data_IF_303960163599
#
_entry.id   IF_303960163599
#
_cell.length_a   1.000
_cell.length_b   1.000
_cell.length_c   1.000
_cell.angle_alpha   90.00
_cell.angle_beta   90.00
_cell.angle_gamma   90.00
#
_symmetry.space_group_name_H-M   'P 1'
#
loop_
_entity.id
_entity.type
_entity.pdbx_description
1 polymer ?
#
# COMPACT_ATOMS: atom_id res chain seq x y z
N UNK A 1 -14.40 31.25 3.39
CA UNK A 1 -13.14 30.63 2.91
C UNK A 1 -13.30 29.26 2.79
N UNK A 2 -13.84 28.67 1.82
CA UNK A 2 -14.29 27.40 1.84
C UNK A 2 -12.68 26.52 1.48
N UNK A 3 -12.57 25.78 3.28
CA UNK A 3 -11.25 25.08 3.03
C UNK A 3 -11.97 23.80 2.87
N UNK A 4 -11.82 23.36 0.93
CA UNK A 4 -12.34 22.11 1.14
C UNK A 4 -11.06 20.65 1.59
N UNK A 5 -12.01 20.03 2.62
CA UNK A 5 -11.40 18.62 3.13
C UNK A 5 -11.15 17.73 1.63
N UNK A 6 -9.56 18.11 1.94
CA UNK A 6 -8.84 17.10 0.72
C UNK A 6 -8.69 16.00 1.97
N UNK A 7 -9.48 14.93 1.71
CA UNK A 7 -9.38 13.61 2.39
C UNK A 7 -8.41 13.23 2.07
N UNK A 8 -7.22 13.19 2.97
CA UNK A 8 -5.68 13.06 2.33
C UNK A 8 -6.08 11.58 2.00
N UNK A 9 -5.44 10.98 0.73
CA UNK A 9 -5.51 9.67 0.36
C UNK A 9 -4.15 9.22 0.67
N UNK A 10 -4.95 7.72 1.39
CA UNK A 10 -3.16 6.78 1.62
C UNK A 10 -2.89 6.35 -0.28
N UNK A 11 -1.67 6.82 -0.46
CA UNK A 11 -1.74 6.30 -2.00
C UNK A 11 -1.42 4.85 -1.49
N UNK A 12 -0.81 4.31 -0.90
CA UNK A 12 -0.54 3.16 -0.21
C UNK A 12 -1.64 2.06 -0.76
N UNK A 13 -3.21 2.48 0.00
CA UNK A 13 -4.37 1.85 0.17
C UNK A 13 -5.38 2.08 -1.37
N UNK A 14 -4.23 3.33 -1.99
CA UNK A 14 -5.21 2.95 -3.29
C UNK A 14 -4.55 2.57 -4.01
N UNK A 15 -3.09 2.18 -4.26
CA UNK A 15 -2.42 1.00 -4.69
C UNK A 15 -2.69 -0.15 -4.59
N UNK A 16 -3.12 -0.86 -3.42
CA UNK A 16 -3.89 -2.08 -2.78
C UNK A 16 -2.03 -2.65 -2.52
N UNK A 17 -1.38 -1.64 -1.87
CA UNK A 17 0.15 -2.32 -1.52
C UNK A 17 0.41 -1.80 0.34
N UNK A 18 1.17 -2.71 0.59
CA UNK A 18 1.79 -1.97 2.52
C UNK A 18 3.25 -1.24 2.07
N UNK A 19 3.04 -0.52 3.32
CA UNK A 19 3.88 0.51 3.57
C UNK A 19 5.29 0.43 3.17
N UNK A 20 5.86 -0.96 3.52
CA UNK A 20 7.50 -1.70 3.13
C UNK A 20 7.07 -2.29 1.79
N UNK A 21 6.37 -2.41 0.97
CA UNK A 21 6.22 -2.86 -0.19
C UNK A 21 7.41 -2.00 -0.77
N UNK A 22 7.94 -2.94 -1.94
CA UNK A 22 9.43 -2.74 -2.81
C UNK A 22 8.53 -2.14 -4.05
N UNK A 23 9.53 -1.36 -4.71
CA UNK A 23 9.30 -0.52 -6.15
C UNK A 23 8.86 -1.82 -7.06
N UNK A 24 9.10 -2.83 -7.28
CA UNK A 24 8.49 -3.62 -8.24
C UNK A 24 7.20 -3.96 -7.68
N UNK A 25 6.78 -4.05 -6.29
CA UNK A 25 5.85 -4.52 -6.33
C UNK A 25 4.73 -3.62 -6.21
N UNK A 26 5.29 -1.45 -5.72
CA UNK A 26 4.23 -1.48 -6.64
C UNK A 26 3.99 -0.75 -8.12
N UNK A 27 5.04 -1.31 -8.97
CA UNK A 27 5.24 -1.09 -10.26
C UNK A 27 4.13 -2.50 -11.33
N UNK A 28 4.12 -3.48 -9.83
CA UNK A 28 3.16 -4.69 -10.47
C UNK A 28 1.78 -4.21 -10.01
N UNK A 29 1.46 -3.60 -9.02
CA UNK A 29 0.30 -3.13 -8.38
C UNK A 29 -0.61 -2.15 -9.26
N UNK A 30 0.13 -1.38 -9.74
CA UNK A 30 -0.01 -0.06 -10.68
C UNK A 30 -0.69 -0.45 -12.04
N UNK A 31 0.16 -1.82 -12.63
CA UNK A 31 -0.22 -2.36 -13.69
C UNK A 31 -1.32 -2.77 -14.03
N UNK A 32 -1.43 -4.03 -12.52
CA UNK A 32 -2.68 -4.59 -12.57
C UNK A 32 -4.00 -3.53 -12.38
N UNK A 33 -4.20 -2.88 -11.39
CA UNK A 33 -5.05 -1.73 -11.60
C UNK A 33 -5.55 -1.00 -12.37
N UNK A 34 -4.34 -0.23 -13.73
CA UNK A 34 -4.71 0.38 -14.38
C UNK A 34 -4.69 -0.19 -15.81
N UNK A 35 -4.83 -1.53 -15.54
CA UNK A 35 -5.62 -2.40 -16.82
C UNK A 35 -7.13 -3.09 -16.35
N UNK A 36 -7.56 -2.38 -14.66
CA UNK A 36 -8.77 -2.99 -14.28
C UNK A 36 -9.84 -1.65 -15.20
N UNK A 37 -9.04 -0.41 -14.80
CA UNK A 37 -9.80 0.81 -14.37
C UNK A 37 -9.65 1.38 -15.82
N UNK A 38 -9.37 1.53 -16.95
CA UNK A 38 -8.66 1.70 -17.83
C UNK A 38 -10.01 2.10 -18.89
N UNK A 39 -9.76 3.49 -19.09
CA UNK A 39 -11.07 4.08 -19.59
C UNK A 39 -11.39 3.62 -20.98
N UNK A 40 -10.40 2.82 -21.58
CA UNK A 40 -10.75 2.15 -22.97
C UNK A 40 -11.63 1.43 -22.91
N UNK A 41 -12.05 0.21 -21.86
CA UNK A 41 -12.72 -0.23 -21.17
C UNK A 41 -14.05 -0.08 -20.65
N UNK A 42 -14.03 1.19 -19.95
CA UNK A 42 -14.96 1.85 -19.28
C UNK A 42 -16.12 2.72 -20.04
N UNK A 43 -15.81 3.25 -21.09
CA UNK A 43 -16.11 4.50 -21.81
C UNK A 43 -17.65 4.88 -21.33
N UNK A 44 -17.74 6.16 -20.79
CA UNK A 44 -18.76 6.73 -20.59
C UNK A 44 -18.89 6.29 -18.59
N UNK A 45 -18.05 6.15 -17.95
CA UNK A 45 -18.11 5.94 -16.36
C UNK A 45 -17.12 6.67 -15.97
N UNK A 46 -17.81 8.21 -15.87
CA UNK A 46 -16.57 9.03 -14.53
C UNK A 46 -16.13 8.70 -13.66
N UNK A 47 -16.28 7.72 -12.97
CA UNK A 47 -16.30 7.08 -11.27
C UNK A 47 -14.73 6.29 -11.80
N UNK A 48 -14.65 5.57 -13.04
CA UNK A 48 -13.80 4.85 -13.71
C UNK A 48 -12.60 5.84 -13.83
N UNK A 49 -12.83 6.70 -14.72
CA UNK A 49 -12.29 7.87 -14.90
C UNK A 49 -11.48 8.99 -13.73
N UNK A 50 -12.39 8.78 -12.64
CA UNK A 50 -11.54 9.72 -11.28
C UNK A 50 -10.67 8.39 -10.29
N UNK A 51 -10.92 7.09 -10.62
CA UNK A 51 -10.29 6.13 -9.57
C UNK A 51 -8.87 5.47 -10.57
N UNK A 52 -8.76 5.84 -11.72
CA UNK A 52 -7.88 6.04 -12.64
C UNK A 52 -6.72 7.05 -12.16
N UNK A 53 -7.39 7.94 -12.08
CA UNK A 53 -6.91 9.31 -11.90
C UNK A 53 -6.04 9.44 -10.29
N UNK A 54 -6.68 8.74 -9.18
CA UNK A 54 -6.41 8.24 -7.75
C UNK A 54 -4.87 7.32 -8.11
N UNK A 55 -5.05 6.21 -8.92
CA UNK A 55 -4.31 5.53 -9.18
C UNK A 55 -2.75 5.69 -9.69
N UNK A 56 -2.88 6.87 -11.06
CA UNK A 56 -1.95 7.53 -11.55
C UNK A 56 -0.97 8.33 -10.98
N UNK A 57 -1.92 9.50 -9.83
CA UNK A 57 -1.44 10.10 -8.68
C UNK A 57 -0.76 9.45 -7.67
N UNK A 58 -1.07 8.25 -7.18
CA UNK A 58 -0.72 7.34 -6.26
C UNK A 58 0.70 6.99 -7.07
N UNK A 59 0.57 6.06 -7.68
CA UNK A 59 2.01 5.83 -8.75
C UNK A 59 3.19 6.93 -8.75
N UNK A 60 2.51 8.17 -9.29
CA UNK A 60 3.26 9.72 -9.50
C UNK A 60 4.13 9.68 -8.42
N UNK A 61 3.71 9.58 -6.93
CA UNK A 61 4.05 10.00 -5.77
C UNK A 61 5.52 8.79 -5.17
N UNK A 62 4.46 7.33 -4.85
CA UNK A 62 5.34 6.38 -4.70
C UNK A 62 6.44 5.38 -5.48
N UNK A 63 6.36 5.79 -6.64
CA UNK A 63 7.12 5.13 -7.89
C UNK A 63 8.27 6.10 -7.79
N UNK A 64 9.06 7.08 -7.28
CA UNK A 64 10.40 7.88 -7.16
C UNK A 64 10.63 7.76 -5.58
N UNK A 65 11.80 7.02 -5.12
CA UNK A 65 11.94 7.21 -3.91
C UNK A 65 12.42 8.64 -3.21
N UNK A 66 12.93 9.74 -3.50
CA UNK A 66 12.86 10.83 -3.04
C UNK A 66 10.90 11.81 -2.65
N UNK A 67 10.37 11.10 -4.15
CA UNK A 67 8.87 11.53 -3.56
C UNK A 67 8.57 11.08 -2.50
N UNK A 68 8.10 9.13 -2.52
CA UNK A 68 7.73 8.51 -1.67
C UNK A 68 8.13 8.86 -0.23
N UNK A 69 9.63 9.57 -0.01
CA UNK A 69 10.42 9.84 1.26
C UNK A 69 9.55 11.37 1.82
N UNK A 70 9.51 12.35 0.52
CA UNK A 70 9.00 13.49 1.23
C UNK A 70 7.49 13.12 1.59
N UNK A 71 6.93 12.41 0.93
CA UNK A 71 5.60 11.83 0.67
C UNK A 71 5.37 11.36 2.75
N UNK A 72 6.03 9.94 2.84
CA UNK A 72 6.21 9.61 4.20
C UNK A 72 6.65 10.36 5.09
N UNK A 73 8.08 11.69 5.24
CA UNK A 73 7.88 12.32 6.32
C UNK A 73 7.08 13.50 5.98
N UNK A 74 6.32 13.97 5.58
CA UNK A 74 5.22 14.97 5.17
C UNK A 74 3.84 14.23 5.98
N UNK A 75 3.52 13.09 5.32
CA UNK A 75 2.93 12.61 5.61
C UNK A 75 2.70 11.71 7.07
N UNK A 76 3.80 11.88 7.86
CA UNK A 76 4.32 11.19 9.28
C UNK A 76 3.46 12.88 10.06
N UNK A 77 3.53 14.20 9.62
CA UNK A 77 2.96 15.43 10.40
C UNK A 77 1.56 14.97 10.83
N UNK A 78 0.87 14.01 9.94
CA UNK A 78 -0.34 14.03 10.03
C UNK A 78 -0.70 12.77 11.24
N UNK A 79 0.48 12.37 11.86
CA UNK A 79 0.36 11.49 13.16
C UNK A 79 -0.86 12.04 13.94
N UNK A 80 -0.89 13.17 14.34
CA UNK A 80 -2.25 13.40 14.83
C UNK A 80 -3.40 12.91 14.80
N UNK A 81 -3.54 11.67 14.15
CA UNK A 81 -5.03 11.33 13.56
C UNK A 81 -4.92 9.45 14.14
N UNK A 82 -3.55 8.97 13.97
CA UNK A 82 -3.68 7.80 14.35
C UNK A 82 -3.65 7.22 15.78
N UNK A 83 -3.68 6.27 16.10
CA UNK A 83 -3.73 5.36 17.39
C UNK A 83 -2.61 4.70 17.27
N UNK A 84 -1.67 4.83 18.18
CA UNK A 84 -0.37 3.76 18.99
C UNK A 84 0.37 2.74 18.01
N UNK A 85 -1.44 1.92 18.05
CA UNK A 85 -1.74 0.66 17.01
C UNK A 85 -1.62 0.94 15.77
N UNK A 86 -2.15 1.80 15.11
CA UNK A 86 -1.72 1.75 13.55
C UNK A 86 -0.38 2.08 13.47
N UNK A 87 -0.15 3.26 13.82
CA UNK A 87 1.89 3.53 13.67
C UNK A 87 2.35 2.02 14.10
N UNK A 88 2.50 1.38 15.48
CA UNK A 88 2.93 -0.05 15.48
C UNK A 88 2.56 -0.82 14.23
N UNK A 89 1.90 -1.12 14.08
CA UNK A 89 1.06 -1.81 12.84
C UNK A 89 1.70 -1.40 11.41
N UNK A 90 1.82 -0.40 10.81
CA UNK A 90 2.83 0.53 9.87
C UNK A 90 4.05 0.11 10.26
N UNK A 91 5.08 0.31 11.64
CA UNK A 91 6.27 0.18 11.46
C UNK A 91 6.43 -0.90 12.17
N UNK A 92 5.82 -2.06 11.98
CA UNK A 92 5.81 -3.31 12.94
C UNK A 92 7.44 -4.24 12.55
N UNK A 93 7.67 -3.96 11.27
CA UNK A 93 8.77 -4.91 10.84
C UNK A 93 9.91 -3.90 10.83
N UNK A 94 9.87 -2.54 10.81
CA UNK A 94 11.10 -1.57 11.36
C UNK A 94 11.61 -1.70 12.83
N UNK A 95 10.72 -1.67 13.99
CA UNK A 95 10.60 -2.19 15.07
C UNK A 95 10.94 -2.86 16.18
N UNK A 96 10.59 -4.09 14.97
CA UNK A 96 10.64 -5.54 15.57
C UNK A 96 12.07 -5.88 15.38
N UNK A 97 13.29 -5.48 14.20
CA UNK A 97 14.66 -5.72 13.59
C UNK A 97 15.59 -6.02 14.51
N UNK A 98 15.08 -5.32 15.75
CA UNK A 98 16.10 -5.23 17.06
C UNK A 98 16.22 -6.30 18.09
N UNK A 99 16.02 -7.33 17.67
CA UNK A 99 16.29 -8.85 18.20
C UNK A 99 17.77 -9.47 17.73
N UNK A 100 18.68 -8.53 16.92
CA UNK A 100 19.81 -9.74 17.42
C UNK A 100 20.32 -11.03 16.72
N UNK A 101 20.00 -11.26 15.79
CA UNK A 101 20.07 -12.19 14.61
C UNK A 101 19.39 -11.85 13.06
N UNK A 102 20.91 -11.83 12.61
CA UNK A 102 20.73 -11.75 10.80
C UNK A 102 19.89 -12.27 10.17
N UNK A 103 18.27 -11.81 9.36
CA UNK A 103 17.69 -12.33 8.45
C UNK A 103 17.71 -11.18 7.73
N UNK A 104 18.24 -11.47 6.14
CA UNK A 104 17.89 -10.70 4.99
C UNK A 104 17.01 -11.48 4.33
N UNK A 105 16.15 -10.89 4.14
CA UNK A 105 14.89 -10.98 3.77
C UNK A 105 14.47 -10.53 1.67
N UNK A 106 15.26 -11.93 1.59
CA UNK A 106 14.76 -11.94 0.04
C UNK A 106 13.10 -12.11 0.12
N UNK A 107 13.02 -11.92 -1.07
CA UNK A 107 11.07 -12.23 -1.44
C UNK A 107 11.36 -13.50 -2.30
N UNK A 108 10.93 -14.49 -1.80
CA UNK A 108 11.04 -16.00 -2.50
C UNK A 108 10.72 -16.95 -1.63
N UNK A 109 9.44 -17.48 -1.19
CA UNK A 109 9.30 -18.98 -1.10
C UNK A 109 8.31 -19.31 -0.29
N UNK A 110 6.92 -19.68 -1.08
CA UNK A 110 6.02 -20.40 -0.98
C UNK A 110 4.46 -20.23 -0.09
N UNK A 111 3.88 -19.75 -0.17
CA UNK A 111 2.66 -19.98 0.21
C UNK A 111 1.88 -21.36 0.18
N UNK A 112 2.46 -22.01 0.65
CA UNK A 112 1.33 -23.33 1.10
C UNK A 112 2.02 -23.89 2.35
N UNK A 113 1.12 -24.29 3.38
CA UNK A 113 0.57 -25.36 4.21
C UNK A 113 0.17 -24.69 6.06
N UNK A 114 -0.74 -24.40 6.10
CA UNK A 114 -1.74 -24.64 6.72
C UNK A 114 -3.12 -24.92 6.72
N UNK A 115 -3.58 -26.02 5.90
CA UNK A 115 -5.03 -26.94 5.50
C UNK A 115 -4.83 -28.37 5.57
N UNK A 116 -3.91 -28.78 6.49
CA UNK A 116 -3.88 -30.11 7.32
C UNK A 116 -3.88 -30.33 8.33
N UNK A 117 -4.62 -30.54 9.19
CA UNK A 117 -4.93 -31.32 10.60
C UNK A 117 -5.64 -30.76 11.36
N UNK A 118 -7.61 -31.71 10.88
CA UNK A 118 -8.49 -32.11 11.99
C UNK A 118 -9.32 -32.45 11.34
N UNK A 119 -8.95 -34.34 11.79
CA UNK A 119 -10.28 -34.86 11.65
C UNK A 119 -11.32 -34.71 12.43
N UNK A 120 -12.42 -34.84 11.88
CA UNK A 120 -14.10 -34.85 12.87
C UNK A 120 -13.89 -36.21 13.15
N UNK A 121 -14.50 -36.79 14.53
CA UNK A 121 -14.70 -37.79 14.67
C UNK A 121 -16.27 -38.21 14.63
N UNK A 122 -16.68 -39.75 14.29
CA UNK A 122 -17.59 -40.20 14.58
C UNK A 122 -17.86 -41.88 15.41
#
# INVERSE_FOLDING_TARGET
MEGGEESHKDHYKVLEVDYDATDETIRLNYRRLALKWHPDKHKGNSSVTAKFQEINEAYKVLSDPAKRLEYDISGTYEINRYTLREYLTRFKGMILTCNGLGINHSPFCSFEAVTSYYPLPV
#
